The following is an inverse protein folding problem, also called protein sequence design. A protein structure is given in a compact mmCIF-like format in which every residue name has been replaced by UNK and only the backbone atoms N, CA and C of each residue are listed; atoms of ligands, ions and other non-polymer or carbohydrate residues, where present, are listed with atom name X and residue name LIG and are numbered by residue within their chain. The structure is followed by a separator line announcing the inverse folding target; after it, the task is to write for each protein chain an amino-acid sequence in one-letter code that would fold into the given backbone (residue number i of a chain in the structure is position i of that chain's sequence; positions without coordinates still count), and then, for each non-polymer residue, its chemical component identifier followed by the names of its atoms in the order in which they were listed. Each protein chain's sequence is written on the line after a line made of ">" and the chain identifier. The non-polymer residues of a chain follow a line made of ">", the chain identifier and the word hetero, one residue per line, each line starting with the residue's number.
data_IF_149361755908
#
_entry.id   IF_149361755908
#
_cell.length_a   1.000
_cell.length_b   1.000
_cell.length_c   1.000
_cell.angle_alpha   90.00
_cell.angle_beta   90.00
_cell.angle_gamma   90.00
#
_symmetry.space_group_name_H-M   'P 1'
#
loop_
_entity.id
_entity.type
_entity.pdbx_description
1 polymer ?
#
# COMPACT_ATOMS: atom_id res chain seq x y z
N UNK A 1 19.98 5.47 10.49
CA UNK A 1 20.24 4.49 11.55
C UNK A 1 20.18 3.22 11.16
N UNK A 2 20.68 1.90 11.53
CA UNK A 2 21.17 0.85 11.67
C UNK A 2 19.47 -0.13 11.53
N UNK A 3 18.82 -0.99 10.34
CA UNK A 3 17.71 -1.67 10.02
C UNK A 3 18.78 -2.80 10.71
N UNK A 4 17.69 -3.47 11.55
CA UNK A 4 18.23 -4.43 12.38
C UNK A 4 16.87 -5.74 11.68
N UNK A 5 17.23 -6.59 11.08
CA UNK A 5 16.49 -7.26 10.97
C UNK A 5 16.33 -8.87 11.52
N UNK A 6 15.83 -9.39 12.12
CA UNK A 6 15.69 -10.92 13.09
C UNK A 6 14.94 -11.81 12.78
N UNK A 7 15.20 -13.14 11.84
CA UNK A 7 14.37 -13.85 11.43
C UNK A 7 14.21 -15.18 12.98
N UNK A 8 12.81 -15.47 13.14
CA UNK A 8 11.98 -16.19 14.22
C UNK A 8 11.47 -17.30 13.51
N UNK A 9 11.63 -18.34 13.53
CA UNK A 9 10.24 -19.72 13.26
C UNK A 9 8.75 -18.67 13.23
N UNK A 10 7.90 -19.24 12.64
CA UNK A 10 6.73 -18.51 12.87
C UNK A 10 5.74 -18.86 13.47
N UNK A 11 6.11 -19.93 14.51
CA UNK A 11 5.12 -20.38 15.97
C UNK A 11 5.54 -19.42 17.10
N UNK A 12 7.18 -19.80 16.83
CA UNK A 12 7.68 -18.72 18.09
C UNK A 12 7.68 -17.20 18.41
N UNK A 13 7.49 -16.50 16.91
CA UNK A 13 7.84 -14.89 16.63
C UNK A 13 6.72 -14.86 17.66
N UNK A 14 5.61 -15.14 18.12
CA UNK A 14 4.99 -14.57 19.16
C UNK A 14 5.52 -14.48 20.56
N UNK A 15 6.02 -15.24 21.10
CA UNK A 15 6.50 -15.46 22.29
C UNK A 15 7.82 -14.18 22.41
N UNK A 16 8.37 -14.01 21.55
CA UNK A 16 9.85 -13.07 21.04
C UNK A 16 8.95 -11.57 21.58
N UNK A 17 7.66 -11.44 20.66
CA UNK A 17 7.18 -10.06 20.80
C UNK A 17 6.81 -9.88 22.68
N UNK A 18 6.20 -10.89 23.06
CA UNK A 18 5.98 -11.12 24.64
C UNK A 18 7.20 -10.84 25.37
N UNK A 19 7.85 -11.60 25.11
CA UNK A 19 9.36 -10.94 25.88
C UNK A 19 9.57 -9.76 26.04
N UNK A 20 9.82 -9.36 24.72
CA UNK A 20 10.41 -8.04 24.61
C UNK A 20 8.94 -6.77 25.46
N UNK A 21 8.07 -6.95 25.42
CA UNK A 21 6.79 -6.33 26.01
C UNK A 21 6.99 -6.93 27.45
N UNK A 22 7.50 -7.95 27.56
CA UNK A 22 7.50 -8.30 29.22
C UNK A 22 8.90 -7.15 30.06
N UNK A 23 9.88 -7.20 29.01
CA UNK A 23 11.03 -6.68 29.19
C UNK A 23 11.36 -4.71 29.30
N UNK A 24 10.39 -4.53 28.47
CA UNK A 24 11.15 -2.65 28.09
C UNK A 24 9.37 -2.17 28.72
N UNK A 25 8.08 -2.93 28.52
CA UNK A 25 7.01 -2.87 29.11
C UNK A 25 5.72 -2.14 28.22
N UNK A 26 4.92 -2.32 28.25
CA UNK A 26 3.90 -2.54 27.53
C UNK A 26 3.18 -0.96 26.73
N UNK A 27 4.10 0.11 27.09
CA UNK A 27 3.70 1.50 26.62
C UNK A 27 4.72 1.51 25.76
N UNK A 28 6.19 1.40 25.87
CA UNK A 28 7.33 1.05 25.02
C UNK A 28 7.46 0.74 23.72
N UNK A 29 6.17 -0.63 23.10
CA UNK A 29 6.53 -1.28 22.07
C UNK A 29 5.10 -0.94 21.43
N UNK A 30 5.52 -0.74 20.23
CA UNK A 30 3.97 -1.16 19.44
C UNK A 30 4.43 -1.54 17.89
N UNK A 31 3.16 -2.19 17.82
CA UNK A 31 3.16 -2.71 16.00
C UNK A 31 3.79 -1.09 14.80
N UNK A 32 4.17 -1.18 14.24
CA UNK A 32 4.19 -0.59 13.00
C UNK A 32 2.71 -0.31 11.78
N UNK A 33 2.11 1.03 11.56
CA UNK A 33 1.40 1.18 10.89
C UNK A 33 1.36 1.46 9.28
N UNK A 34 0.77 0.61 8.76
CA UNK A 34 1.02 0.59 7.29
C UNK A 34 -0.08 0.88 6.63
N UNK A 35 0.10 1.93 5.22
CA UNK A 35 -1.12 2.89 4.52
C UNK A 35 -1.14 2.43 3.40
N UNK A 36 -2.42 1.60 3.17
CA UNK A 36 -2.88 0.98 1.83
C UNK A 36 -3.64 2.36 1.27
N UNK A 37 -2.59 2.65 0.07
CA UNK A 37 -3.01 3.64 -1.07
C UNK A 37 -3.75 2.65 -2.43
N UNK A 38 -4.71 3.82 -3.40
CA UNK A 38 -5.85 2.97 -3.95
C UNK A 38 -4.76 2.86 -5.19
N UNK A 39 -4.34 2.27 -5.70
CA UNK A 39 -3.53 1.99 -6.83
C UNK A 39 -5.02 1.98 -8.19
N UNK A 40 -4.40 1.98 -9.65
CA UNK A 40 -4.90 1.98 -10.31
C UNK A 40 -6.31 1.14 -10.60
N UNK A 41 -6.68 0.11 -10.31
CA UNK A 41 -6.91 -0.62 -10.69
C UNK A 41 -8.12 -0.89 -9.33
N UNK A 42 -7.92 -0.44 -8.42
CA UNK A 42 -8.42 -0.23 -7.55
C UNK A 42 -9.66 0.92 -7.51
N UNK A 43 -8.94 2.06 -7.41
CA UNK A 43 -9.73 3.75 -8.15
C UNK A 43 -10.11 2.96 -8.92
N UNK A 44 -10.76 2.89 -9.97
CA UNK A 44 -11.48 2.52 -11.43
C UNK A 44 -12.80 1.58 -10.49
N UNK A 45 -12.37 0.63 -9.77
CA UNK A 45 -12.95 -0.19 -9.20
C UNK A 45 -13.96 0.91 -8.16
N UNK A 46 -13.36 0.94 -6.67
CA UNK A 46 -14.13 1.63 -6.16
C UNK A 46 -14.91 3.03 -6.56
N UNK A 47 -14.38 3.73 -7.37
CA UNK A 47 -15.08 4.91 -8.13
C UNK A 47 -16.44 4.18 -9.09
N UNK A 48 -15.92 3.31 -9.90
CA UNK A 48 -17.38 2.41 -10.52
C UNK A 48 -18.52 2.29 -9.56
N UNK A 49 -18.37 1.67 -8.38
CA UNK A 49 -18.99 1.27 -7.63
C UNK A 49 -20.14 2.44 -6.46
N UNK A 50 -19.00 3.54 -6.24
CA UNK A 50 -20.18 4.88 -5.88
C UNK A 50 -20.78 5.74 -6.98
N UNK A 51 -20.62 5.38 -8.34
CA UNK A 51 -21.41 5.97 -9.35
C UNK A 51 -22.01 5.04 -10.15
N UNK A 52 -22.01 3.64 -9.09
CA UNK A 52 -23.37 2.60 -10.08
C UNK A 52 -22.59 2.14 -11.31
N UNK A 53 -21.78 2.41 -12.05
CA UNK A 53 -21.38 1.68 -12.75
C UNK A 53 -21.50 0.57 -12.60
N UNK A 54 -22.32 -0.51 -13.79
CA UNK A 54 -22.50 -1.90 -14.02
C UNK A 54 -21.50 -2.79 -13.38
N UNK A 55 -21.50 -3.84 -12.61
CA UNK A 55 -19.99 -4.43 -12.36
C UNK A 55 -18.96 -4.88 -13.39
N UNK A 56 -19.99 -5.58 -13.97
CA UNK A 56 -19.37 -6.04 -15.78
C UNK A 56 -18.64 -5.19 -16.27
N UNK A 57 -19.25 -3.44 -16.78
CA UNK A 57 -18.54 -2.88 -17.26
C UNK A 57 -17.21 -2.18 -16.34
N UNK A 58 -17.33 -2.49 -14.82
CA UNK A 58 -16.21 -2.02 -14.04
C UNK A 58 -14.99 -2.74 -13.98
N UNK A 59 -15.60 -3.97 -14.00
CA UNK A 59 -14.62 -4.92 -13.98
C UNK A 59 -13.48 -5.30 -15.63
N UNK A 60 -14.60 -4.87 -16.78
CA UNK A 60 -13.98 -4.75 -18.39
C UNK A 60 -13.23 -3.69 -18.19
N UNK A 61 -13.14 -2.71 -17.42
CA UNK A 61 -12.29 -1.03 -17.51
C UNK A 61 -11.00 -1.38 -17.05
N UNK A 62 -11.28 -2.32 -15.52
CA UNK A 62 -10.06 -2.61 -14.27
C UNK A 62 -9.25 -3.57 -15.43
N UNK A 63 -9.77 -4.25 -15.87
CA UNK A 63 -9.13 -5.27 -16.56
C UNK A 63 -8.10 -4.54 -17.64
N UNK A 64 -8.82 -3.60 -18.27
CA UNK A 64 -7.69 -2.99 -19.29
C UNK A 64 -6.36 -1.94 -18.69
N UNK A 65 -6.01 -1.71 -17.78
CA UNK A 65 -5.37 -1.16 -16.93
C UNK A 65 -3.88 -2.51 -16.40
N UNK A 66 -3.12 -2.16 -17.68
CA UNK A 66 -2.09 -3.44 -17.64
C UNK A 66 -1.79 -4.05 -16.39
N UNK A 67 -0.99 -5.05 -16.29
CA UNK A 67 -1.00 -5.87 -14.78
C UNK A 67 1.05 -5.80 -14.51
N UNK A 68 1.63 -4.57 -14.78
CA UNK A 68 2.59 -3.81 -13.93
C UNK A 68 2.79 -3.37 -12.82
N UNK A 69 3.79 -3.66 -12.08
CA UNK A 69 4.49 -3.14 -10.75
C UNK A 69 4.19 -2.15 -11.08
N UNK A 70 3.53 -0.66 -10.11
CA UNK A 70 3.66 0.64 -10.27
C UNK A 70 3.21 1.80 -11.56
N UNK A 71 2.53 0.90 -12.21
CA UNK A 71 1.92 1.25 -13.35
C UNK A 71 0.99 2.29 -12.63
N UNK A 72 0.63 3.59 -12.92
CA UNK A 72 -0.67 4.33 -12.05
C UNK A 72 -1.29 5.27 -13.86
N UNK A 73 -2.60 5.63 -13.37
CA UNK A 73 -3.19 6.01 -14.08
C UNK A 73 -2.56 7.17 -14.94
N UNK A 74 -1.93 8.39 -13.85
CA UNK A 74 -1.50 9.35 -14.51
C UNK A 74 -0.21 9.04 -15.89
N UNK A 75 0.73 7.65 -15.56
CA UNK A 75 0.85 7.18 -16.64
C UNK A 75 0.50 6.74 -17.95
N UNK A 76 -0.64 6.12 -17.52
CA UNK A 76 -1.34 5.52 -18.75
C UNK A 76 -1.91 6.64 -19.46
N UNK A 77 -2.54 7.73 -18.93
CA UNK A 77 -3.46 8.95 -19.86
C UNK A 77 -2.56 10.03 -20.33
N UNK A 78 -0.89 10.13 -19.03
CA UNK A 78 -0.28 11.11 -19.78
C UNK A 78 0.89 11.02 -20.22
N UNK A 79 1.66 9.79 -20.60
CA UNK A 79 3.17 9.17 -21.24
C UNK A 79 3.06 8.96 -22.49
N UNK A 80 4.14 8.99 -23.54
CA UNK A 80 4.14 8.65 -24.73
C UNK A 80 4.03 6.86 -24.36
N UNK A 81 3.33 6.31 -25.38
CA UNK A 81 3.21 5.09 -25.83
C UNK A 81 4.75 4.11 -26.04
N UNK A 82 5.38 4.78 -27.15
CA UNK A 82 6.73 4.27 -27.80
C UNK A 82 7.68 5.78 -27.14
N UNK A 83 8.68 5.00 -27.27
CA UNK A 83 9.95 5.84 -27.37
C UNK A 83 10.67 6.19 -25.92
N UNK A 84 11.36 6.93 -25.94
CA UNK A 84 11.87 7.92 -24.47
C UNK A 84 11.20 7.61 -23.63
N UNK A 85 11.25 7.25 -22.54
CA UNK A 85 10.77 7.70 -20.77
C UNK A 85 8.99 7.06 -21.42
N UNK A 86 8.52 6.70 -22.32
CA UNK A 86 7.15 5.92 -22.83
C UNK A 86 6.69 5.01 -21.88
N UNK A 87 5.55 3.94 -21.95
CA UNK A 87 5.00 3.47 -21.17
C UNK A 87 5.52 1.96 -21.44
N UNK A 88 5.94 1.31 -22.87
CA UNK A 88 7.00 1.06 -23.37
C UNK A 88 7.87 0.80 -22.99
N UNK A 89 9.24 2.06 -22.96
CA UNK A 89 10.44 1.68 -22.27
C UNK A 89 10.65 1.60 -20.52
N UNK A 90 9.27 2.27 -19.61
CA UNK A 90 9.47 2.58 -18.90
C UNK A 90 8.93 1.37 -17.66
N UNK A 91 7.50 0.98 -18.17
CA UNK A 91 6.94 0.12 -17.76
C UNK A 91 6.69 -1.26 -18.61
N UNK A 92 7.08 -1.19 -19.45
CA UNK A 92 7.96 -2.54 -20.33
C UNK A 92 6.65 -3.02 -21.13
N UNK A 93 5.99 -2.40 -21.86
CA UNK A 93 4.36 -3.19 -21.94
C UNK A 93 4.70 -2.88 -23.08
N UNK A 94 4.21 -4.50 -23.89
CA UNK A 94 3.96 -5.19 -25.05
C UNK A 94 2.73 -4.67 -25.79
N UNK A 95 2.63 -4.83 -26.70
CA UNK A 95 1.74 -4.30 -28.12
C UNK A 95 0.56 -4.50 -27.25
N UNK A 96 -0.07 -6.01 -26.61
CA UNK A 96 -1.19 -5.91 -26.58
C UNK A 96 -1.53 -4.71 -25.33
N UNK A 97 -1.04 -4.62 -23.86
CA UNK A 97 -0.92 -3.79 -23.42
C UNK A 97 -0.77 -2.64 -23.67
N UNK A 98 -0.65 -1.91 -24.79
CA UNK A 98 -0.23 -0.73 -25.29
C UNK A 98 -2.05 -0.49 -25.75
N UNK A 99 -2.63 -1.15 -26.89
CA UNK A 99 -3.47 -1.38 -27.55
C UNK A 99 -4.86 -1.43 -25.81
N UNK A 100 -4.46 -1.68 -25.01
CA UNK A 100 -5.20 -2.00 -23.71
C UNK A 100 -5.60 -0.51 -23.05
N UNK A 101 -4.00 0.25 -22.90
CA UNK A 101 -4.09 1.67 -22.67
C UNK A 101 -4.55 2.55 -23.67
N UNK A 102 -4.50 2.38 -24.97
CA UNK A 102 -5.13 2.81 -26.29
C UNK A 102 -6.92 3.45 -25.91
N UNK A 103 -7.49 2.00 -26.11
CA UNK A 103 -8.66 1.58 -25.13
C UNK A 103 -9.26 2.26 -24.22
N UNK A 104 -8.19 2.42 -23.18
CA UNK A 104 -8.65 3.17 -22.10
C UNK A 104 -8.98 4.76 -22.01
N UNK A 105 -7.67 5.15 -23.45
CA UNK A 105 -8.02 6.71 -23.16
C UNK A 105 -9.38 7.15 -24.45
N UNK A 106 -9.59 6.10 -25.68
CA UNK A 106 -10.67 6.54 -26.04
C UNK A 106 -11.93 6.36 -25.43
N UNK A 107 -12.07 5.43 -24.31
CA UNK A 107 -13.19 5.43 -23.53
C UNK A 107 -13.45 6.63 -22.55
N UNK A 108 -12.05 7.33 -22.16
CA UNK A 108 -12.03 8.73 -21.58
C UNK A 108 -12.78 9.80 -22.34
N UNK A 109 -12.05 9.73 -23.99
CA UNK A 109 -12.57 10.67 -24.46
C UNK A 109 -13.90 10.62 -25.27
N UNK A 110 -14.43 9.18 -25.15
CA UNK A 110 -15.91 9.05 -25.75
C UNK A 110 -17.15 9.71 -24.86
N UNK A 111 -16.56 9.83 -23.75
CA UNK A 111 -17.49 10.64 -22.31
C UNK A 111 -18.85 9.61 -21.54
N UNK A 112 -19.47 10.00 -21.33
CA UNK A 112 -20.53 9.36 -20.41
C UNK A 112 -20.25 8.78 -18.87
N UNK A 113 -20.72 7.92 -18.73
CA UNK A 113 -20.49 7.29 -17.69
C UNK A 113 -19.46 6.40 -16.93
N UNK A 114 -18.68 5.65 -17.71
CA UNK A 114 -17.22 5.18 -17.67
C UNK A 114 -16.00 6.17 -17.69
N UNK A 115 -16.27 7.24 -18.44
CA UNK A 115 -15.15 8.59 -18.66
C UNK A 115 -14.93 9.32 -17.63
N UNK A 116 -16.11 9.40 -16.75
CA UNK A 116 -16.87 10.05 -15.39
C UNK A 116 -15.89 9.26 -14.40
N UNK A 117 -16.21 8.24 -14.48
CA UNK A 117 -15.47 7.08 -13.65
C UNK A 117 -13.81 7.03 -13.53
N UNK A 118 -13.19 7.12 -15.03
CA UNK A 118 -11.96 7.40 -15.11
C UNK A 118 -11.16 8.39 -14.64
N UNK A 119 -11.64 9.68 -15.00
CA UNK A 119 -11.73 11.04 -14.72
C UNK A 119 -11.45 11.37 -12.91
N UNK A 120 -12.40 10.69 -12.39
CA UNK A 120 -12.42 10.43 -10.61
C UNK A 120 -11.44 9.65 -9.88
N UNK A 121 -11.37 8.29 -10.64
CA UNK A 121 -10.37 7.39 -10.48
C UNK A 121 -8.92 8.06 -10.59
N UNK A 122 -8.44 8.97 -11.87
CA UNK A 122 -7.50 9.44 -11.66
C UNK A 122 -6.83 10.64 -10.63
N UNK A 123 -8.35 11.32 -9.97
CA UNK A 123 -7.78 12.55 -9.05
C UNK A 123 -7.85 11.54 -7.67
N UNK A 124 -8.39 10.45 -7.28
CA UNK A 124 -8.43 9.51 -6.19
C UNK A 124 -7.02 8.21 -6.26
N UNK A 125 -6.57 8.08 -7.25
CA UNK A 125 -5.40 7.51 -7.14
C UNK A 125 -4.33 8.02 -6.07
N UNK A 126 -3.40 7.14 -5.28
CA UNK A 126 -2.91 7.62 -4.64
C UNK A 126 -3.05 7.88 -3.11
N UNK A 127 -4.09 8.09 -3.04
CA UNK A 127 -5.12 8.76 -1.75
C UNK A 127 -4.64 7.40 -0.75
N UNK A 128 -4.79 7.38 0.63
CA UNK A 128 -4.95 6.91 1.55
C UNK A 128 -6.25 6.08 1.46
N UNK A 129 -6.45 4.57 1.57
CA UNK A 129 -7.29 4.01 1.54
C UNK A 129 -7.88 2.97 2.91
N UNK A 130 -6.95 2.87 3.06
CA UNK A 130 -7.44 2.09 4.79
C UNK A 130 -5.97 1.98 5.34
N UNK A 131 -5.73 1.80 6.63
CA UNK A 131 -4.49 1.19 7.74
C UNK A 131 -4.49 -0.06 7.86
N UNK A 132 -3.27 -0.59 7.71
CA UNK A 132 -3.01 -1.78 8.43
C UNK A 132 -1.79 -2.15 9.28
N UNK A 133 -1.51 -2.95 9.52
CA UNK A 133 -0.46 -3.41 10.70
C UNK A 133 0.84 -3.83 9.83
N UNK A 134 1.60 -3.38 9.61
CA UNK A 134 3.27 -3.99 9.24
C UNK A 134 3.50 -5.87 9.70
N UNK A 135 3.99 -6.30 8.95
CA UNK A 135 4.03 -7.67 9.04
C UNK A 135 4.89 -8.12 10.21
N UNK A 136 6.23 -7.65 10.32
CA UNK A 136 7.45 -7.47 11.03
C UNK A 136 7.35 -6.18 11.62
N UNK A 137 7.39 -5.10 11.41
CA UNK A 137 7.73 -4.57 12.04
C UNK A 137 7.58 -3.81 13.69
N UNK A 138 8.32 -3.99 14.27
CA UNK A 138 8.57 -3.79 15.54
C UNK A 138 9.01 -2.48 16.47
N UNK A 139 8.69 -1.69 16.81
CA UNK A 139 9.03 -0.22 17.86
C UNK A 139 9.24 -0.57 18.95
N UNK A 140 10.56 -0.09 19.23
CA UNK A 140 10.70 -0.56 20.94
C UNK A 140 11.64 0.81 21.53
N UNK A 141 11.00 1.65 22.04
CA UNK A 141 11.25 2.96 22.62
C UNK A 141 11.73 2.94 23.99
N UNK A 142 12.77 4.21 24.28
CA UNK A 142 13.48 3.86 25.42
C UNK A 142 12.32 4.80 26.92
N UNK A 143 11.29 5.38 26.27
CA UNK A 143 10.00 5.95 26.87
C UNK A 143 8.91 5.12 26.99
N UNK A 144 7.87 5.67 27.64
CA UNK A 144 6.30 6.13 27.33
C UNK A 144 6.58 6.50 25.36
N UNK A 145 5.68 5.80 24.44
CA UNK A 145 5.81 6.49 23.27
C UNK A 145 4.55 7.05 23.11
N UNK A 146 3.91 7.49 23.45
CA UNK A 146 2.96 8.80 23.81
C UNK A 146 3.47 10.11 24.02
N UNK A 147 4.96 9.70 24.63
CA UNK A 147 5.53 11.36 24.65
C UNK A 147 6.82 11.55 23.06
N UNK A 148 7.05 10.07 22.55
CA UNK A 148 7.23 10.60 21.29
C UNK A 148 6.69 10.71 20.03
N UNK A 149 5.26 10.13 19.90
CA UNK A 149 5.09 9.90 18.38
C UNK A 149 3.56 9.29 18.94
N UNK A 150 2.74 9.38 17.69
CA UNK A 150 1.24 9.17 18.27
C UNK A 150 0.90 7.86 17.79
N UNK A 151 0.26 7.20 18.53
CA UNK A 151 -0.27 5.64 18.80
C UNK A 151 -1.91 5.79 19.06
N UNK A 152 -1.87 4.28 18.39
CA UNK A 152 -3.98 4.16 18.02
C UNK A 152 -3.68 2.81 18.66
N UNK A 153 -4.86 2.47 18.72
CA UNK A 153 -5.35 0.74 19.24
C UNK A 153 -6.14 0.04 18.30
N UNK A 154 -6.02 -0.97 18.22
CA UNK A 154 -6.59 -1.88 16.99
C UNK A 154 -7.51 -2.76 17.67
N UNK A 155 -8.16 -3.61 17.35
CA UNK A 155 -9.23 -5.25 17.39
C UNK A 155 -8.55 -6.27 17.39
N UNK A 156 -7.60 -6.18 16.13
CA UNK A 156 -7.02 -7.29 16.06
C UNK A 156 -5.70 -7.83 16.63
N UNK A 157 -5.12 -6.44 17.43
CA UNK A 157 -3.72 -6.77 18.63
C UNK A 157 -3.90 -6.29 19.76
N UNK A 158 -3.18 -6.62 20.92
CA UNK A 158 -3.04 -6.21 21.92
C UNK A 158 -2.56 -4.83 22.19
N UNK A 159 -1.26 -4.58 21.25
CA UNK A 159 -0.42 -3.86 21.47
C UNK A 159 -0.46 -2.21 20.60
N UNK A 160 -0.54 -1.27 21.28
CA UNK A 160 -0.55 -0.21 20.25
C UNK A 160 0.15 -0.49 18.58
N UNK A 161 -0.02 0.68 18.11
CA UNK A 161 0.12 0.73 16.90
C UNK A 161 0.33 2.04 16.72
N UNK A 162 1.74 2.46 15.72
CA UNK A 162 2.02 3.74 15.47
C UNK A 162 1.32 4.57 14.71
N UNK A 163 0.93 5.53 14.87
CA UNK A 163 0.21 6.72 13.60
C UNK A 163 1.06 6.79 12.11
N UNK A 164 2.72 6.54 12.96
CA UNK A 164 3.47 6.91 11.47
C UNK A 164 3.74 5.73 10.84
N UNK A 165 3.92 5.99 9.90
CA UNK A 165 4.06 4.92 8.57
C UNK A 165 5.78 4.36 8.76
N UNK A 166 6.25 3.61 8.32
CA UNK A 166 7.38 2.64 8.40
C UNK A 166 8.51 3.17 7.69
N UNK A 167 7.72 4.03 6.88
CA UNK A 167 9.00 4.86 5.71
C UNK A 167 9.13 5.79 6.41
N UNK A 168 8.30 6.76 7.23
CA UNK A 168 9.09 7.83 8.47
C UNK A 168 9.08 8.00 9.73
N UNK A 169 8.61 6.75 10.22
CA UNK A 169 9.11 6.79 11.50
C UNK A 169 10.65 6.82 12.12
N UNK A 170 11.40 6.90 11.70
CA UNK A 170 12.60 6.92 12.23
C UNK A 170 13.13 8.32 12.41
N UNK A 171 12.17 9.33 11.28
CA UNK A 171 12.31 10.91 11.64
C UNK A 171 11.91 11.18 12.96
N UNK A 172 11.04 10.31 13.94
CA UNK A 172 10.68 10.39 15.17
C UNK A 172 11.41 10.21 16.26
N UNK A 173 12.33 9.10 15.95
CA UNK A 173 13.90 9.08 17.06
C UNK A 173 13.52 7.91 17.28
N UNK A 174 12.70 7.16 16.69
CA UNK A 174 12.49 5.91 17.36
C UNK A 174 13.29 4.53 16.65
N UNK A 175 13.88 3.36 16.85
CA UNK A 175 14.57 2.62 15.99
C UNK A 175 13.61 1.51 15.51
N UNK A 176 13.41 1.26 14.15
CA UNK A 176 12.38 -0.42 13.26
C UNK A 176 13.29 -1.42 13.79
N UNK A 177 12.71 -2.44 14.58
CA UNK A 177 13.40 -3.93 14.31
C UNK A 177 12.08 -4.53 13.48
N UNK A 178 12.46 -5.63 12.96
CA UNK A 178 11.97 -6.19 12.22
C UNK A 178 12.05 -7.78 12.51
N UNK A 179 10.93 -8.41 13.42
CA UNK A 179 10.90 -9.66 13.47
C UNK A 179 10.12 -10.79 12.31
N UNK A 180 10.62 -10.95 11.65
CA UNK A 180 10.59 -12.09 10.66
C UNK A 180 10.06 -13.21 11.14
N UNK A 181 9.27 -13.73 10.60
CA UNK A 181 8.50 -14.93 11.41
C UNK A 181 8.76 -15.69 9.00
N UNK A 182 9.47 -17.04 9.38
CA UNK A 182 9.65 -17.49 8.75
C UNK A 182 9.10 -19.20 8.72
N UNK A 183 8.28 -19.86 7.93
CA UNK A 183 8.05 -20.94 7.79
C UNK A 183 8.74 -21.62 7.77
N UNK A 184 10.20 -21.70 7.53
CA UNK A 184 11.58 -21.98 6.79
C UNK A 184 12.01 -22.58 7.86
N UNK A 185 11.83 -22.11 9.03
CA UNK A 185 12.55 -22.18 9.99
C UNK A 185 11.70 -22.91 11.40
N UNK A 186 10.69 -23.43 11.00
CA UNK A 186 9.65 -24.09 12.04
C UNK A 186 9.42 -25.65 11.23
#
# INVERSE_FOLDING_TARGET
>A
LPDIDTDFDDEGRQKVIDYVVDKYGKNQVAHIATYGTMAAKMSIKDVSRVLDLPLQESNALAKLVPDKPKITLDRIFNAALTGDKSLADKEGLNSEELDQVKELRRIKESGGLPATVIENALILEGSVRGTGIHAAGIIIAPSDLTDILPVATSKDVSLLITQYDGSVIENAGVIKMDFLGLKTLS
#
